data_IF_665726005392
#
_entry.id   IF_665726005392
#
_cell.length_a   1.000
_cell.length_b   1.000
_cell.length_c   1.000
_cell.angle_alpha   90.00
_cell.angle_beta   90.00
_cell.angle_gamma   90.00
#
_symmetry.space_group_name_H-M   'P 1'
#
loop_
_entity.id
_entity.type
_entity.pdbx_description
1 polymer ?
#
# COMPACT_ATOMS: atom_id res chain seq x y z
N UNK A 1 10.19 -1.56 2.05
CA UNK A 1 9.05 -1.44 3.00
C UNK A 1 9.15 -0.10 3.74
N UNK A 2 8.07 0.33 4.35
CA UNK A 2 8.11 1.63 5.10
C UNK A 2 8.88 1.45 6.40
N UNK A 3 9.27 2.52 7.04
CA UNK A 3 10.03 2.42 8.30
C UNK A 3 9.30 1.51 9.29
N UNK A 4 8.03 1.74 9.50
CA UNK A 4 7.26 0.89 10.46
C UNK A 4 6.83 -0.42 9.79
N UNK A 5 6.52 -1.40 10.58
CA UNK A 5 6.09 -2.73 10.05
C UNK A 5 4.56 -2.79 9.92
N UNK A 6 4.09 -3.70 9.13
CA UNK A 6 2.62 -3.85 8.94
C UNK A 6 1.90 -3.82 10.29
N UNK A 7 2.45 -4.47 11.28
CA UNK A 7 1.80 -4.47 12.63
C UNK A 7 1.43 -3.03 13.02
N UNK A 8 2.28 -2.11 12.68
CA UNK A 8 1.99 -0.69 13.01
C UNK A 8 0.78 -0.25 12.17
N UNK A 9 0.82 -0.56 10.90
CA UNK A 9 -0.31 -0.17 9.99
C UNK A 9 -1.64 -0.52 10.67
N UNK A 10 -1.62 -1.50 11.54
CA UNK A 10 -2.87 -1.87 12.26
C UNK A 10 -3.10 -0.83 13.35
N UNK A 11 -2.04 -0.42 14.00
CA UNK A 11 -2.18 0.62 15.05
C UNK A 11 -2.77 1.87 14.39
N UNK A 12 -2.35 2.15 13.17
CA UNK A 12 -2.89 3.32 12.46
C UNK A 12 -4.41 3.20 12.41
N UNK A 13 -4.91 2.06 12.05
CA UNK A 13 -6.39 1.91 11.99
C UNK A 13 -7.01 2.37 13.32
N UNK A 14 -6.34 2.10 14.42
CA UNK A 14 -6.90 2.54 15.74
C UNK A 14 -6.61 4.01 16.01
N UNK A 15 -5.37 4.41 15.98
CA UNK A 15 -5.05 5.84 16.26
C UNK A 15 -5.75 6.72 15.23
N UNK A 16 -5.55 6.43 13.98
CA UNK A 16 -6.20 7.23 12.91
C UNK A 16 -7.71 7.22 13.13
N UNK A 17 -8.24 6.16 13.66
CA UNK A 17 -9.71 6.14 13.90
C UNK A 17 -10.02 7.16 15.01
N UNK A 18 -9.10 7.34 15.92
CA UNK A 18 -9.33 8.33 17.02
C UNK A 18 -9.07 9.75 16.51
N UNK A 19 -8.20 9.91 15.55
CA UNK A 19 -7.89 11.26 15.00
C UNK A 19 -8.67 11.47 13.69
N UNK A 20 -9.31 10.44 13.21
CA UNK A 20 -10.08 10.56 11.95
C UNK A 20 -9.14 10.37 10.76
N UNK A 21 -8.27 11.32 10.54
CA UNK A 21 -7.28 11.25 9.41
C UNK A 21 -6.84 12.68 9.07
N UNK A 22 -6.42 13.45 10.04
CA UNK A 22 -5.99 14.86 9.75
C UNK A 22 -4.98 15.37 10.79
N UNK A 23 -4.81 14.67 11.90
CA UNK A 23 -3.82 15.13 12.93
C UNK A 23 -2.60 14.23 12.84
N UNK A 24 -2.10 14.04 11.66
CA UNK A 24 -0.90 13.19 11.46
C UNK A 24 0.28 13.76 12.22
N UNK A 25 0.31 15.05 12.39
CA UNK A 25 1.43 15.67 13.13
C UNK A 25 1.38 15.18 14.56
N UNK A 26 0.21 14.89 15.05
CA UNK A 26 0.07 14.39 16.43
C UNK A 26 0.48 12.92 16.45
N UNK A 27 -0.09 12.14 15.58
CA UNK A 27 0.27 10.71 15.54
C UNK A 27 1.77 10.57 15.32
N UNK A 28 2.36 11.50 14.61
CA UNK A 28 3.82 11.42 14.34
C UNK A 28 4.59 11.78 15.63
N UNK A 29 4.02 12.60 16.46
CA UNK A 29 4.73 12.95 17.72
C UNK A 29 4.93 11.67 18.53
N UNK A 30 3.93 10.82 18.57
CA UNK A 30 4.06 9.55 19.31
C UNK A 30 5.23 8.76 18.71
N UNK A 31 5.21 8.58 17.41
CA UNK A 31 6.31 7.83 16.71
C UNK A 31 7.03 8.78 15.75
N UNK A 32 7.79 9.71 16.27
CA UNK A 32 8.52 10.66 15.38
C UNK A 32 9.45 9.89 14.45
N UNK A 33 9.49 8.59 14.56
CA UNK A 33 10.38 7.79 13.66
C UNK A 33 9.82 7.81 12.24
N UNK A 34 8.72 8.47 12.03
CA UNK A 34 8.11 8.53 10.66
C UNK A 34 7.47 9.91 10.45
N UNK A 35 7.25 10.30 9.22
CA UNK A 35 6.65 11.64 8.95
C UNK A 35 5.12 11.50 8.87
N UNK A 36 4.38 12.54 9.16
CA UNK A 36 2.89 12.47 9.11
C UNK A 36 2.41 11.91 7.77
N UNK A 37 3.09 12.22 6.71
CA UNK A 37 2.68 11.72 5.37
C UNK A 37 2.97 10.23 5.27
N UNK A 38 3.94 9.74 6.00
CA UNK A 38 4.25 8.28 5.92
C UNK A 38 3.09 7.46 6.48
N UNK A 39 2.52 7.87 7.59
CA UNK A 39 1.38 7.08 8.14
C UNK A 39 0.14 7.41 7.34
N UNK A 40 0.02 8.62 6.88
CA UNK A 40 -1.17 8.99 6.09
C UNK A 40 -1.18 8.16 4.80
N UNK A 41 -0.05 8.08 4.15
CA UNK A 41 0.04 7.27 2.89
C UNK A 41 -0.64 5.92 3.12
N UNK A 42 -0.61 5.41 4.33
CA UNK A 42 -1.28 4.11 4.60
C UNK A 42 -2.79 4.31 4.65
N UNK A 43 -3.23 5.40 5.23
CA UNK A 43 -4.69 5.67 5.34
C UNK A 43 -5.38 5.40 4.01
N UNK A 44 -4.97 6.06 2.97
CA UNK A 44 -5.61 5.85 1.64
C UNK A 44 -5.11 4.54 1.01
N UNK A 45 -3.89 4.17 1.23
CA UNK A 45 -3.34 2.91 0.63
C UNK A 45 -3.53 1.74 1.57
N UNK A 46 -4.38 1.84 2.56
CA UNK A 46 -4.58 0.69 3.50
C UNK A 46 -6.00 0.72 4.07
N UNK A 47 -6.41 1.80 4.70
CA UNK A 47 -7.80 1.87 5.26
C UNK A 47 -8.38 3.30 5.14
N UNK A 48 -9.49 3.41 4.45
CA UNK A 48 -10.19 4.72 4.27
C UNK A 48 -11.45 4.49 3.41
N UNK A 49 -11.33 3.81 2.29
CA UNK A 49 -12.46 3.55 1.37
C UNK A 49 -13.04 2.14 1.52
N UNK A 50 -12.41 1.30 2.30
CA UNK A 50 -12.91 -0.10 2.47
C UNK A 50 -12.61 -0.86 1.18
N UNK A 51 -11.36 -0.92 0.82
CA UNK A 51 -10.95 -1.63 -0.44
C UNK A 51 -10.62 -3.09 -0.11
N UNK A 52 -11.27 -3.65 0.88
CA UNK A 52 -10.98 -5.07 1.22
C UNK A 52 -11.26 -5.95 0.00
N UNK A 53 -11.76 -5.37 -1.07
CA UNK A 53 -12.04 -6.17 -2.30
C UNK A 53 -12.04 -5.26 -3.52
N UNK A 54 -10.90 -4.71 -3.87
CA UNK A 54 -10.80 -3.80 -5.06
C UNK A 54 -9.59 -4.21 -5.90
N UNK A 55 -9.61 -5.38 -6.48
CA UNK A 55 -8.47 -5.87 -7.31
C UNK A 55 -8.37 -5.15 -8.66
N UNK A 56 -7.18 -4.80 -9.06
CA UNK A 56 -6.99 -4.09 -10.35
C UNK A 56 -7.08 -5.08 -11.51
N UNK A 57 -6.86 -4.62 -12.72
CA UNK A 57 -6.95 -5.49 -13.93
C UNK A 57 -5.60 -5.45 -14.68
N UNK A 58 -5.47 -6.17 -15.78
CA UNK A 58 -4.21 -6.21 -16.58
C UNK A 58 -3.64 -4.81 -16.85
N UNK A 59 -4.43 -3.79 -16.69
CA UNK A 59 -3.94 -2.41 -16.91
C UNK A 59 -2.80 -2.15 -15.93
N UNK A 60 -3.00 -2.47 -14.68
CA UNK A 60 -1.91 -2.26 -13.70
C UNK A 60 -0.82 -3.28 -13.97
N UNK A 61 -1.18 -4.48 -14.36
CA UNK A 61 -0.13 -5.50 -14.65
C UNK A 61 0.83 -4.95 -15.71
N UNK A 62 0.30 -4.45 -16.79
CA UNK A 62 1.18 -3.92 -17.87
C UNK A 62 1.80 -2.59 -17.43
N UNK A 63 1.04 -1.76 -16.76
CA UNK A 63 1.61 -0.45 -16.30
C UNK A 63 2.50 -0.68 -15.08
N UNK A 64 2.34 -1.80 -14.41
CA UNK A 64 3.18 -2.09 -13.22
C UNK A 64 4.54 -2.57 -13.71
N UNK A 65 4.57 -3.38 -14.73
CA UNK A 65 5.87 -3.85 -15.26
C UNK A 65 6.79 -2.65 -15.48
N UNK A 66 6.20 -1.52 -15.80
CA UNK A 66 7.01 -0.29 -16.02
C UNK A 66 7.38 0.34 -14.67
N UNK A 67 6.46 0.42 -13.76
CA UNK A 67 6.77 1.03 -12.43
C UNK A 67 7.59 0.05 -11.60
N UNK A 68 7.11 -1.15 -11.42
CA UNK A 68 7.86 -2.17 -10.64
C UNK A 68 9.31 -2.23 -11.16
N UNK A 69 9.47 -2.29 -12.44
CA UNK A 69 10.83 -2.35 -13.04
C UNK A 69 11.70 -1.24 -12.43
N UNK A 70 11.08 -0.15 -12.05
CA UNK A 70 11.84 0.99 -11.45
C UNK A 70 11.85 0.86 -9.93
N UNK A 71 10.69 0.80 -9.32
CA UNK A 71 10.61 0.70 -7.83
C UNK A 71 10.70 -0.76 -7.37
N UNK A 72 10.02 -1.66 -8.05
CA UNK A 72 10.06 -3.10 -7.65
C UNK A 72 8.80 -3.41 -6.82
N UNK A 73 8.90 -4.21 -5.76
CA UNK A 73 7.71 -4.54 -4.93
C UNK A 73 7.39 -3.43 -3.92
N UNK A 74 7.72 -2.20 -4.22
CA UNK A 74 7.42 -1.10 -3.28
C UNK A 74 5.97 -0.67 -3.46
N UNK A 75 5.05 -1.52 -3.13
CA UNK A 75 3.61 -1.19 -3.31
C UNK A 75 3.30 0.15 -2.62
N UNK A 76 4.24 0.69 -1.91
CA UNK A 76 4.01 2.00 -1.24
C UNK A 76 4.03 3.10 -2.31
N UNK A 77 4.87 2.95 -3.30
CA UNK A 77 4.95 3.96 -4.38
C UNK A 77 3.89 3.64 -5.42
N UNK A 78 3.66 2.38 -5.68
CA UNK A 78 2.64 1.99 -6.69
C UNK A 78 1.25 2.36 -6.17
N UNK A 79 0.91 1.92 -5.00
CA UNK A 79 -0.45 2.24 -4.44
C UNK A 79 -0.73 3.74 -4.56
N UNK A 80 0.28 4.56 -4.63
CA UNK A 80 0.06 6.03 -4.74
C UNK A 80 -0.35 6.36 -6.17
N UNK A 81 -0.08 5.48 -7.09
CA UNK A 81 -0.45 5.74 -8.51
C UNK A 81 -1.87 5.21 -8.71
N UNK A 82 -2.34 4.41 -7.80
CA UNK A 82 -3.71 3.83 -7.89
C UNK A 82 -4.66 4.68 -7.04
N UNK A 83 -4.37 4.81 -5.77
CA UNK A 83 -5.25 5.60 -4.88
C UNK A 83 -6.60 4.93 -4.82
N UNK A 84 -6.70 3.78 -5.44
CA UNK A 84 -7.97 3.01 -5.46
C UNK A 84 -7.75 1.67 -4.76
N UNK A 85 -6.51 1.28 -4.59
CA UNK A 85 -6.20 -0.02 -3.91
C UNK A 85 -5.20 0.20 -2.78
N UNK A 86 -4.84 -0.86 -2.10
CA UNK A 86 -3.90 -0.77 -0.95
C UNK A 86 -2.74 -1.71 -1.22
N UNK A 87 -1.65 -1.50 -0.55
CA UNK A 87 -0.48 -2.38 -0.74
C UNK A 87 -0.88 -3.80 -0.39
N UNK A 88 -1.79 -3.94 0.54
CA UNK A 88 -2.25 -5.30 0.93
C UNK A 88 -2.99 -5.91 -0.27
N UNK A 89 -3.61 -5.11 -1.08
CA UNK A 89 -4.33 -5.64 -2.26
C UNK A 89 -3.33 -5.86 -3.40
N UNK A 90 -2.40 -4.96 -3.53
CA UNK A 90 -1.38 -5.09 -4.61
C UNK A 90 -0.41 -6.20 -4.24
N UNK A 91 0.16 -6.12 -3.08
CA UNK A 91 1.11 -7.18 -2.63
C UNK A 91 0.41 -8.53 -2.72
N UNK A 92 -0.88 -8.54 -2.49
CA UNK A 92 -1.66 -9.80 -2.52
C UNK A 92 -2.07 -10.15 -3.95
N UNK A 93 -2.51 -9.18 -4.72
CA UNK A 93 -2.94 -9.51 -6.12
C UNK A 93 -1.71 -9.74 -7.00
N UNK A 94 -0.65 -9.01 -6.79
CA UNK A 94 0.57 -9.20 -7.61
C UNK A 94 1.02 -10.65 -7.46
N UNK A 95 0.85 -11.22 -6.29
CA UNK A 95 1.26 -12.63 -6.09
C UNK A 95 0.28 -13.55 -6.85
N UNK A 96 -0.91 -13.08 -7.08
CA UNK A 96 -1.91 -13.90 -7.83
C UNK A 96 -1.62 -13.78 -9.31
N UNK A 97 -1.27 -12.61 -9.76
CA UNK A 97 -0.96 -12.42 -11.21
C UNK A 97 0.49 -12.82 -11.46
N UNK A 98 1.34 -12.64 -10.50
CA UNK A 98 2.77 -13.02 -10.69
C UNK A 98 2.89 -14.54 -10.66
N UNK A 99 1.88 -15.20 -10.14
CA UNK A 99 1.92 -16.68 -10.09
C UNK A 99 1.71 -17.24 -11.50
N UNK A 100 1.14 -16.44 -12.37
CA UNK A 100 0.90 -16.90 -13.76
C UNK A 100 2.19 -16.75 -14.55
N UNK A 101 2.93 -15.69 -14.30
CA UNK A 101 4.21 -15.47 -15.03
C UNK A 101 5.35 -16.17 -14.28
N UNK A 102 5.08 -16.64 -13.10
CA UNK A 102 6.13 -17.33 -12.30
C UNK A 102 6.78 -18.43 -13.15
N UNK A 103 5.99 -19.29 -13.74
CA UNK A 103 6.56 -20.38 -14.57
C UNK A 103 6.94 -19.83 -15.95
N UNK A 104 6.08 -19.99 -16.91
CA UNK A 104 6.36 -19.48 -18.28
C UNK A 104 5.04 -19.31 -19.03
N UNK A 105 3.95 -19.59 -18.37
CA UNK A 105 2.62 -19.44 -19.03
C UNK A 105 2.49 -18.06 -19.65
N UNK A 106 3.40 -17.17 -19.34
CA UNK A 106 3.33 -15.80 -19.91
C UNK A 106 3.26 -15.89 -21.43
N UNK A 107 3.56 -17.03 -21.99
CA UNK A 107 3.51 -17.19 -23.48
C UNK A 107 3.32 -18.66 -23.82
#
# INVERSE_FOLDING_TARGET
>A
KVKFTEEEDLKLQQLVMRYGAKDWIRISQLMITRNPRQCRERWNNYINPALRTDPWSPEEDMLLDQKYAEYGPKWNKISKFLKNRSDNNIRNRWMMIARHRAKHQKS
#
